data_IF_324008033122
#
_entry.id   IF_324008033122
#
_cell.length_a   1.000
_cell.length_b   1.000
_cell.length_c   1.000
_cell.angle_alpha   90.00
_cell.angle_beta   90.00
_cell.angle_gamma   90.00
#
_symmetry.space_group_name_H-M   'P 1'
#
loop_
_entity.id
_entity.type
_entity.pdbx_description
1 polymer ?
#
# COMPACT_ATOMS: atom_id res chain seq x y z
N UNK A 1 -9.10 -2.30 4.94
CA UNK A 1 -9.31 -1.51 3.33
C UNK A 1 -10.38 -1.56 2.51
N UNK A 2 -11.52 -2.00 2.48
CA UNK A 2 -12.71 -1.45 2.22
C UNK A 2 -13.02 -0.36 2.82
N UNK A 3 -12.65 -0.05 4.26
CA UNK A 3 -13.53 1.28 4.90
C UNK A 3 -12.52 2.29 4.29
N UNK A 4 -11.16 1.84 3.58
CA UNK A 4 -10.54 2.88 2.89
C UNK A 4 -11.02 3.60 1.60
N UNK A 5 -11.82 2.46 0.73
CA UNK A 5 -12.79 2.95 -0.34
C UNK A 5 -14.07 3.23 0.49
N UNK A 6 -14.55 3.09 1.48
CA UNK A 6 -15.75 3.27 2.07
C UNK A 6 -15.56 4.74 2.64
N UNK A 7 -14.03 5.51 2.56
CA UNK A 7 -13.93 7.08 3.46
C UNK A 7 -13.88 7.60 1.93
N UNK A 8 -13.87 7.15 1.06
CA UNK A 8 -13.46 7.96 -0.36
C UNK A 8 -11.95 7.69 -1.32
N UNK A 9 -11.31 7.09 -0.41
CA UNK A 9 -9.69 6.88 -1.35
C UNK A 9 -9.69 6.33 -2.58
N UNK A 10 -9.23 6.77 -3.35
CA UNK A 10 -9.09 5.44 -5.00
C UNK A 10 -8.22 4.77 -4.16
N UNK A 11 -8.30 2.87 -3.98
CA UNK A 11 -7.16 2.13 -3.78
C UNK A 11 -6.73 1.51 -4.67
N UNK A 12 -5.42 1.78 -5.18
CA UNK A 12 -4.88 0.59 -5.91
C UNK A 12 -3.82 -0.88 -5.26
N UNK A 13 -4.40 -1.86 -5.54
CA UNK A 13 -3.54 -2.70 -5.51
C UNK A 13 -2.19 -3.37 -5.80
N UNK A 14 -0.83 -2.91 -5.31
CA UNK A 14 0.05 -2.71 -5.99
C UNK A 14 1.62 -3.96 -5.27
N UNK A 15 1.50 -4.85 -6.65
CA UNK A 15 2.61 -5.84 -6.09
C UNK A 15 3.59 -5.34 -7.08
N UNK A 16 4.62 -6.05 -6.77
CA UNK A 16 6.37 -6.77 -8.16
C UNK A 16 6.49 -7.98 -7.55
N UNK A 17 5.65 -8.86 -7.57
CA UNK A 17 5.62 -10.48 -7.71
C UNK A 17 6.14 -11.08 -9.10
N UNK A 18 6.90 -11.28 -9.37
CA UNK A 18 7.76 -11.77 -10.79
C UNK A 18 6.92 -13.09 -10.63
N UNK A 19 6.06 -13.63 -9.99
CA UNK A 19 5.99 -15.20 -10.34
C UNK A 19 4.27 -14.98 -10.61
N UNK A 20 3.60 -13.49 -10.02
CA UNK A 20 2.28 -13.42 -10.77
C UNK A 20 1.88 -12.96 -12.17
N UNK A 21 2.30 -13.80 -12.61
CA UNK A 21 2.09 -14.09 -14.45
C UNK A 21 0.71 -14.16 -14.94
N UNK A 22 0.31 -14.78 -14.32
CA UNK A 22 -1.29 -15.34 -14.36
C UNK A 22 -2.10 -14.18 -13.89
N UNK A 23 -1.80 -13.75 -12.71
CA UNK A 23 -3.06 -12.24 -12.12
C UNK A 23 -3.36 -13.58 -10.96
N UNK A 24 -3.18 -14.10 -10.30
CA UNK A 24 -3.14 -15.06 -9.15
C UNK A 24 -3.58 -14.50 -7.91
N UNK A 25 -2.84 -12.77 -7.57
CA UNK A 25 -2.92 -12.60 -6.77
C UNK A 25 -4.41 -11.55 -6.93
N UNK A 26 -4.41 -10.75 -7.96
CA UNK A 26 -5.47 -9.91 -8.43
C UNK A 26 -7.03 -10.94 -8.38
N UNK A 27 -6.88 -12.03 -8.78
CA UNK A 27 -7.93 -13.19 -8.36
C UNK A 27 -8.15 -13.58 -6.69
N UNK A 28 -7.21 -13.69 -6.60
CA UNK A 28 -7.22 -13.94 -4.91
C UNK A 28 -7.99 -12.96 -4.41
N UNK A 29 -7.61 -11.14 -4.57
CA UNK A 29 -7.92 -10.07 -4.09
C UNK A 29 -9.76 -10.32 -4.24
N UNK A 30 -10.06 -10.59 -5.57
CA UNK A 30 -11.49 -10.20 -5.72
C UNK A 30 -11.96 -11.48 -4.84
N UNK A 31 -11.85 -12.61 -5.24
CA UNK A 31 -12.44 -13.62 -4.31
C UNK A 31 -12.37 -13.55 -2.27
N UNK A 32 -11.62 -12.63 -2.14
CA UNK A 32 -12.13 -12.34 -0.78
C UNK A 32 -12.07 -10.89 -0.72
N UNK A 33 -13.12 -10.53 -1.12
CA UNK A 33 -14.00 -9.48 -1.33
C UNK A 33 -13.37 -8.25 -0.58
N UNK A 34 -12.16 -8.13 -1.59
CA UNK A 34 -11.31 -6.76 -1.46
C UNK A 34 -11.99 -6.06 -2.79
N UNK A 35 -12.22 -4.62 -1.89
CA UNK A 35 -12.79 -3.17 -2.91
C UNK A 35 -11.63 -2.48 -3.38
N UNK A 36 -11.29 -2.24 -4.38
CA UNK A 36 -10.38 -1.79 -5.31
C UNK A 36 -10.60 -1.04 -6.58
N UNK A 37 -9.58 -0.06 -6.83
CA UNK A 37 -10.38 1.01 -8.12
C UNK A 37 -9.34 0.66 -9.24
N UNK A 38 -8.03 -0.27 -8.67
CA UNK A 38 -6.72 -0.57 -9.92
C UNK A 38 -5.97 -1.65 -9.17
N UNK A 39 -5.39 -2.48 -9.79
CA UNK A 39 -4.51 -3.36 -9.51
C UNK A 39 -3.01 -3.23 -10.28
N UNK A 40 -1.94 -3.26 -10.01
CA UNK A 40 -0.26 -3.27 -10.72
C UNK A 40 0.21 -3.89 -10.66
N UNK A 41 1.02 -4.48 -11.26
CA UNK A 41 2.01 -5.89 -10.91
C UNK A 41 3.27 -5.30 -11.72
N UNK A 42 3.83 -4.58 -10.87
CA UNK A 42 5.23 -3.88 -11.81
C UNK A 42 6.09 -3.10 -10.64
N UNK A 43 7.07 -2.68 -10.80
CA UNK A 43 7.90 -1.82 -10.01
C UNK A 43 6.88 -0.36 -9.81
N UNK A 44 6.65 -0.83 -8.64
CA UNK A 44 6.01 0.11 -7.84
C UNK A 44 5.97 1.91 -7.38
N UNK A 45 7.39 1.92 -7.72
CA UNK A 45 7.84 3.13 -7.43
C UNK A 45 7.72 4.08 -8.79
N UNK A 46 7.05 3.68 -10.24
CA UNK A 46 6.17 4.25 -11.33
C UNK A 46 4.83 5.11 -10.85
N UNK A 47 4.33 4.48 -9.68
CA UNK A 47 3.24 5.23 -10.13
C UNK A 47 3.39 6.43 -9.04
N UNK A 48 1.67 7.15 -8.83
CA UNK A 48 2.42 8.50 -7.98
C UNK A 48 1.32 8.67 -7.25
N UNK A 49 0.94 7.75 -5.87
CA UNK A 49 -0.35 8.16 -4.72
C UNK A 49 0.20 8.97 -3.99
N UNK A 50 -0.79 9.64 -3.33
CA UNK A 50 -0.86 10.62 -1.93
C UNK A 50 -0.35 9.56 -1.15
N UNK A 51 -0.43 8.64 -0.79
CA UNK A 51 0.20 7.42 0.07
C UNK A 51 0.35 6.21 -0.49
N UNK A 52 0.74 5.61 -0.05
CA UNK A 52 2.07 4.08 -0.14
C UNK A 52 2.21 3.00 0.83
N UNK A 53 1.10 2.46 1.00
CA UNK A 53 1.31 1.27 2.49
C UNK A 53 1.95 0.19 1.73
N UNK A 54 3.03 -0.09 2.30
CA UNK A 54 4.26 -1.26 1.67
C UNK A 54 5.10 -1.44 3.36
N UNK A 55 5.83 -2.92 2.97
CA UNK A 55 6.55 -3.09 3.81
C UNK A 55 8.08 -3.42 3.31
N UNK A 56 8.49 -3.32 1.84
CA UNK A 56 9.62 -3.42 1.56
C UNK A 56 10.58 -1.65 1.99
N UNK A 57 11.44 -2.06 2.99
CA UNK A 57 12.42 -0.64 3.12
C UNK A 57 12.57 0.27 1.69
N UNK A 58 13.44 -0.22 0.83
CA UNK A 58 13.67 0.43 -0.55
C UNK A 58 12.23 0.98 -1.59
N UNK A 59 11.23 0.00 -1.24
CA UNK A 59 10.11 0.90 -2.17
C UNK A 59 9.52 2.07 -0.91
N UNK A 60 9.70 2.25 -0.06
CA UNK A 60 9.28 3.06 1.32
C UNK A 60 10.08 4.41 0.99
N UNK A 61 11.61 3.75 0.81
CA UNK A 61 12.43 4.86 0.74
C UNK A 61 12.14 5.87 -0.40
N UNK A 62 12.29 5.11 -1.82
CA UNK A 62 11.69 5.53 -3.05
C UNK A 62 10.72 6.53 -3.24
N UNK A 63 9.48 6.08 -2.71
CA UNK A 63 8.34 6.75 -2.22
C UNK A 63 8.72 7.58 -1.42
N UNK A 64 8.82 7.72 -0.42
CA UNK A 64 9.03 9.10 0.81
C UNK A 64 9.88 10.12 -0.08
N UNK A 65 10.66 9.97 -0.97
CA UNK A 65 11.90 10.82 -1.96
C UNK A 65 11.09 11.51 -2.72
N UNK A 66 10.19 11.07 -3.28
CA UNK A 66 9.17 11.36 -4.09
C UNK A 66 7.86 12.28 -3.80
N UNK A 67 8.10 12.68 -2.00
CA UNK A 67 7.00 12.90 -0.91
C UNK A 67 5.54 12.18 -0.73
N UNK A 68 5.78 11.33 -1.44
CA UNK A 68 4.56 10.22 -0.99
C UNK A 68 4.70 9.81 0.48
N UNK A 69 3.17 9.81 0.84
CA UNK A 69 3.21 9.65 2.34
C UNK A 69 3.13 8.20 2.51
N UNK A 70 4.65 7.38 2.76
CA UNK A 70 5.00 6.08 3.25
C UNK A 70 4.01 5.80 4.56
N UNK A 71 3.96 4.50 4.40
CA UNK A 71 3.17 3.90 5.65
C UNK A 71 3.66 2.50 5.62
N UNK A 72 3.94 2.16 6.97
CA UNK A 72 4.53 0.85 6.87
C UNK A 72 3.82 -0.42 7.95
N UNK A 73 3.76 -1.46 8.74
CA UNK A 73 3.64 -2.02 9.52
C UNK A 73 4.71 -2.04 10.48
N UNK A 74 4.69 -2.22 12.01
CA UNK A 74 5.18 -2.24 13.17
C UNK A 74 6.22 -3.63 13.32
N UNK A 75 7.22 -3.96 12.00
CA UNK A 75 8.05 -5.23 11.73
C UNK A 75 8.97 -4.99 11.98
N UNK A 76 10.27 -5.26 12.00
CA UNK A 76 11.36 -5.78 12.37
C UNK A 76 11.86 -5.39 11.37
N UNK A 77 11.84 -6.23 9.86
CA UNK A 77 12.63 -5.59 8.79
C UNK A 77 12.35 -4.11 8.13
N UNK A 78 10.90 -3.43 8.30
CA UNK A 78 10.82 -2.27 7.90
C UNK A 78 10.90 -1.39 9.56
N UNK A 79 11.02 -1.09 10.12
CA UNK A 79 11.15 -0.39 11.41
C UNK A 79 11.48 0.75 11.47
N UNK A 80 12.82 0.50 10.61
CA UNK A 80 13.97 1.68 10.23
C UNK A 80 13.25 2.53 9.15
N UNK A 81 12.62 2.34 8.36
CA UNK A 81 11.93 2.39 7.13
C UNK A 81 11.39 3.87 6.78
N UNK A 82 11.55 5.03 6.41
CA UNK A 82 10.49 6.41 6.90
C UNK A 82 9.06 6.14 6.32
N UNK A 83 8.29 7.27 7.47
CA UNK A 83 6.99 7.34 6.89
C UNK A 83 6.76 7.07 8.52
N UNK A 84 4.89 6.27 8.59
CA UNK A 84 4.24 6.63 9.71
C UNK A 84 3.94 4.76 9.81
N UNK A 85 4.23 4.39 10.98
CA UNK A 85 4.39 2.81 11.35
C UNK A 85 3.08 2.64 12.02
N UNK A 86 2.26 1.18 11.47
CA UNK A 86 1.12 1.26 12.50
C UNK A 86 1.52 -0.21 12.93
N UNK A 87 0.80 -0.78 14.18
CA UNK A 87 0.38 -2.30 14.49
C UNK A 87 -0.46 -2.95 13.79
N UNK A 88 -1.70 -2.03 13.36
CA UNK A 88 -3.00 -2.87 13.30
C UNK A 88 -3.47 -2.67 12.21
N UNK A 89 -3.93 -2.98 11.11
CA UNK A 89 -4.58 -2.46 10.01
C UNK A 89 -5.99 -1.95 10.47
N UNK A 90 -6.64 -1.39 11.15
CA UNK A 90 -7.62 -0.67 11.94
C UNK A 90 -7.20 0.82 12.38
N UNK A 91 -5.72 0.82 12.23
CA UNK A 91 -5.03 2.25 12.74
C UNK A 91 -5.02 3.01 11.28
N UNK A 92 -4.91 2.38 10.30
CA UNK A 92 -4.49 2.92 8.90
C UNK A 92 -5.57 4.00 8.59
N UNK A 93 -6.50 3.74 8.48
CA UNK A 93 -7.47 5.14 8.32
C UNK A 93 -7.77 6.69 8.99
N UNK A 94 -7.01 6.02 10.60
CA UNK A 94 -6.65 7.63 11.36
C UNK A 94 -5.20 7.97 10.91
N UNK A 95 -4.54 7.42 10.50
CA UNK A 95 -3.44 7.46 10.05
C UNK A 95 -3.30 8.28 8.86
N UNK A 96 -3.95 8.09 7.54
CA UNK A 96 -4.46 8.50 6.28
C UNK A 96 -5.13 9.81 6.44
N UNK A 97 -6.12 9.79 7.66
CA UNK A 97 -6.95 11.38 7.38
C UNK A 97 -5.89 12.73 7.50
N UNK A 98 -5.16 12.37 8.72
CA UNK A 98 -4.10 13.22 8.73
C UNK A 98 -3.02 13.69 7.53
N UNK A 99 -3.41 12.83 6.35
CA UNK A 99 -2.91 13.12 5.23
C UNK A 99 -3.60 13.96 4.27
N UNK A 100 -4.87 14.32 4.44
CA UNK A 100 -5.69 15.12 3.49
C UNK A 100 -5.70 16.47 3.70
#
# INVERSE_FOLDING_TARGET
MNQLHDAGWNVIMATSRADDWRGESQRWLHRNGFRFDGYYNGDKTLLTPDALIDDRPVTLEAMAAKGVTAIHPDHAYCTAAPGRMFRRWAAVPLILEGVR
#
